data_IF_877142413689
#
_entry.id   IF_877142413689
#
_cell.length_a   1.000
_cell.length_b   1.000
_cell.length_c   1.000
_cell.angle_alpha   90.00
_cell.angle_beta   90.00
_cell.angle_gamma   90.00
#
_symmetry.space_group_name_H-M   'P 1'
#
loop_
_entity.id
_entity.type
_entity.pdbx_description
1 polymer ?
#
# COMPACT_ATOMS: atom_id res chain seq x y z
N UNK A 1 0.76 13.52 -26.97
CA UNK A 1 0.53 14.53 -26.30
C UNK A 1 1.42 13.94 -25.24
N UNK A 2 2.57 14.83 -25.40
CA UNK A 2 3.83 14.21 -24.37
C UNK A 2 3.69 14.50 -23.12
N UNK A 3 3.82 13.46 -22.61
CA UNK A 3 4.27 13.94 -21.08
C UNK A 3 5.98 14.48 -20.85
N UNK A 4 6.05 15.51 -20.64
CA UNK A 4 7.65 16.51 -20.52
C UNK A 4 8.17 16.11 -18.88
N UNK A 5 8.10 15.09 -18.15
CA UNK A 5 8.23 15.08 -16.86
C UNK A 5 9.58 14.64 -17.17
N UNK A 6 10.62 15.75 -16.70
CA UNK A 6 12.11 15.46 -16.68
C UNK A 6 12.66 14.36 -15.89
N UNK A 7 12.00 14.24 -14.38
CA UNK A 7 12.45 12.87 -13.44
C UNK A 7 12.08 11.54 -14.04
N UNK A 8 11.46 11.50 -15.40
CA UNK A 8 10.71 10.02 -15.12
C UNK A 8 12.11 9.14 -15.50
N UNK A 9 12.27 8.45 -14.69
CA UNK A 9 13.74 7.42 -14.87
C UNK A 9 12.48 6.33 -15.82
N UNK A 10 13.23 5.95 -16.87
CA UNK A 10 12.83 4.78 -17.87
C UNK A 10 12.64 3.37 -17.41
N UNK A 11 11.56 3.06 -17.60
CA UNK A 11 10.67 1.62 -16.86
C UNK A 11 11.44 0.71 -17.46
N UNK A 12 12.37 0.22 -16.57
CA UNK A 12 13.10 -0.34 -16.50
C UNK A 12 13.13 -2.21 -16.28
N UNK A 13 12.04 -2.72 -17.46
CA UNK A 13 11.38 -3.94 -16.50
C UNK A 13 12.87 -4.84 -16.18
N UNK A 14 12.65 -5.56 -14.77
CA UNK A 14 13.71 -6.65 -14.34
C UNK A 14 13.71 -7.83 -15.16
N UNK A 15 12.40 -7.78 -16.16
CA UNK A 15 12.82 -8.97 -17.25
C UNK A 15 14.40 -8.58 -18.39
N UNK A 16 14.44 -9.60 -18.76
CA UNK A 16 15.65 -9.71 -19.60
C UNK A 16 15.06 -9.17 -21.40
N UNK A 17 15.77 -8.48 -22.22
CA UNK A 17 15.46 -7.96 -23.06
C UNK A 17 14.99 -9.54 -24.26
N UNK A 18 13.68 -9.55 -24.52
CA UNK A 18 13.19 -10.86 -25.30
C UNK A 18 13.91 -10.82 -26.76
N UNK A 19 14.48 -10.02 -27.16
CA UNK A 19 15.73 -10.19 -28.62
C UNK A 19 16.42 -10.98 -28.08
N UNK A 20 17.07 -10.67 -26.59
CA UNK A 20 18.53 -11.38 -26.21
C UNK A 20 18.26 -12.79 -25.23
N UNK A 21 17.11 -12.88 -24.48
CA UNK A 21 16.97 -14.15 -24.10
C UNK A 21 16.76 -15.39 -25.14
N UNK A 22 17.58 -16.42 -24.82
CA UNK A 22 17.47 -17.91 -25.42
C UNK A 22 16.04 -18.45 -24.99
N UNK A 23 15.92 -18.67 -25.98
CA UNK A 23 14.43 -19.61 -26.25
C UNK A 23 13.04 -18.32 -25.95
N UNK A 24 13.46 -17.68 -26.34
CA UNK A 24 11.74 -16.77 -25.94
C UNK A 24 11.78 -15.74 -27.46
N UNK A 25 10.26 -16.09 -27.65
CA UNK A 25 9.90 -15.32 -28.40
C UNK A 25 9.34 -13.65 -28.50
N UNK A 26 9.51 -13.05 -30.18
CA UNK A 26 9.07 -11.30 -29.82
C UNK A 26 8.06 -11.62 -29.01
N UNK A 27 7.59 -11.80 -27.80
CA UNK A 27 6.14 -11.28 -27.18
C UNK A 27 6.06 -12.02 -25.43
N UNK A 28 7.55 -12.40 -25.12
CA UNK A 28 7.41 -12.69 -23.96
C UNK A 28 6.83 -14.93 -23.90
N UNK A 29 7.15 -15.07 -24.79
CA UNK A 29 6.87 -16.55 -24.83
C UNK A 29 7.69 -17.85 -24.79
N UNK A 30 7.36 -19.11 -24.86
CA UNK A 30 8.33 -20.06 -25.03
C UNK A 30 7.82 -20.85 -25.98
N UNK A 31 8.62 -22.40 -26.81
CA UNK A 31 8.05 -22.90 -27.21
C UNK A 31 7.72 -23.89 -26.15
N UNK A 32 6.24 -25.06 -26.67
CA UNK A 32 5.02 -25.77 -25.67
C UNK A 32 6.24 -26.87 -25.47
N UNK A 33 6.60 -27.02 -23.85
CA UNK A 33 7.96 -28.25 -23.43
C UNK A 33 8.86 -27.34 -22.81
N UNK A 34 9.21 -26.38 -23.29
CA UNK A 34 10.29 -25.46 -22.75
C UNK A 34 9.52 -24.86 -21.54
N UNK A 35 10.95 -24.76 -20.32
CA UNK A 35 10.63 -23.83 -19.07
C UNK A 35 10.61 -22.35 -19.41
N UNK A 36 9.22 -22.12 -19.25
CA UNK A 36 9.22 -20.86 -19.07
C UNK A 36 10.37 -19.27 -18.87
N UNK A 37 11.23 -18.88 -19.45
CA UNK A 37 11.79 -17.93 -18.16
C UNK A 37 11.21 -17.30 -16.81
N UNK A 38 12.19 -17.04 -16.09
CA UNK A 38 11.73 -16.78 -14.76
C UNK A 38 10.93 -15.04 -15.03
N UNK A 39 9.98 -15.44 -14.63
CA UNK A 39 9.41 -14.06 -14.17
C UNK A 39 9.42 -13.03 -13.13
N UNK A 40 9.99 -12.15 -13.18
CA UNK A 40 10.14 -10.83 -11.82
C UNK A 40 8.67 -10.42 -11.59
N UNK A 41 7.83 -10.94 -11.07
CA UNK A 41 6.31 -10.75 -10.70
C UNK A 41 6.86 -9.82 -9.04
N UNK A 42 7.91 -9.19 -9.12
CA UNK A 42 7.72 -8.37 -7.86
C UNK A 42 7.70 -7.10 -8.16
N UNK A 43 6.37 -6.59 -7.42
CA UNK A 43 6.21 -5.15 -7.63
C UNK A 43 7.08 -4.07 -7.49
N UNK A 44 7.40 -3.41 -8.58
CA UNK A 44 8.45 -2.74 -8.64
C UNK A 44 8.84 -1.83 -7.39
N UNK A 45 10.34 -1.21 -6.81
CA UNK A 45 10.63 -1.00 -6.13
C UNK A 45 9.96 0.44 -5.34
N UNK A 46 9.09 0.90 -6.37
CA UNK A 46 8.45 2.30 -6.11
C UNK A 46 6.84 2.02 -5.48
N UNK A 47 6.11 1.01 -5.48
CA UNK A 47 5.03 0.84 -4.81
C UNK A 47 5.19 1.34 -3.07
N UNK A 48 4.81 2.77 -2.91
CA UNK A 48 4.89 3.08 -2.11
C UNK A 48 3.42 2.70 -1.47
N UNK A 49 3.44 1.74 -0.12
CA UNK A 49 1.92 1.57 0.25
C UNK A 49 1.04 2.64 0.73
N UNK A 50 -0.28 2.59 0.02
CA UNK A 50 -0.87 3.65 0.69
C UNK A 50 -0.85 4.34 1.95
N UNK A 51 0.04 5.45 2.63
CA UNK A 51 -0.01 5.65 4.26
C UNK A 51 -1.58 5.57 4.70
N UNK A 52 -1.45 4.87 5.39
CA UNK A 52 -3.40 4.67 6.39
C UNK A 52 -2.97 6.45 7.20
N UNK A 53 -3.81 7.22 6.76
CA UNK A 53 -3.98 8.37 7.95
C UNK A 53 -4.15 7.77 8.76
N UNK A 54 -3.41 8.42 10.25
CA UNK A 54 -3.78 8.02 11.35
C UNK A 54 -5.14 9.16 12.08
N UNK A 55 -5.62 9.86 11.26
CA UNK A 55 -6.45 10.10 11.99
C UNK A 55 -8.05 10.07 12.34
N UNK A 56 -8.54 9.08 11.62
CA UNK A 56 -9.57 7.96 11.62
C UNK A 56 -9.47 7.72 13.25
N UNK A 57 -8.16 6.65 13.29
CA UNK A 57 -8.25 6.42 14.64
C UNK A 57 -8.12 7.24 16.02
N UNK A 58 -7.66 8.54 15.70
CA UNK A 58 -7.53 9.72 17.06
C UNK A 58 -8.56 9.62 16.70
N UNK A 59 -9.35 10.32 16.09
CA UNK A 59 -11.26 10.79 16.25
C UNK A 59 -11.92 10.05 16.88
N UNK A 60 -11.68 8.28 17.02
CA UNK A 60 -12.50 7.02 17.46
C UNK A 60 -11.76 7.35 19.11
N UNK A 61 -10.80 7.56 19.40
CA UNK A 61 -10.11 7.67 20.49
C UNK A 61 -10.42 8.93 21.24
N UNK A 62 -10.98 10.18 20.97
CA UNK A 62 -10.88 11.19 21.25
C UNK A 62 -12.58 11.01 21.69
N UNK A 63 -13.19 10.31 20.63
CA UNK A 63 -14.67 10.30 21.02
C UNK A 63 -15.22 9.70 22.15
N UNK A 64 -14.05 8.23 22.22
CA UNK A 64 -13.99 7.19 23.25
C UNK A 64 -14.27 7.85 24.96
N UNK A 65 -12.95 8.49 24.85
CA UNK A 65 -11.91 9.30 25.84
C UNK A 65 -13.45 10.31 26.67
N UNK A 66 -13.98 11.45 25.62
CA UNK A 66 -14.86 12.47 25.76
C UNK A 66 -16.01 11.71 26.86
N UNK A 67 -16.62 10.01 26.08
CA UNK A 67 -17.56 9.10 26.63
C UNK A 67 -17.48 8.76 28.21
N UNK A 68 -16.02 8.58 27.95
CA UNK A 68 -15.68 7.98 29.70
C UNK A 68 -15.45 8.92 30.59
N UNK A 69 -14.43 10.18 30.34
CA UNK A 69 -14.45 10.82 31.06
C UNK A 69 -16.49 11.38 31.60
N UNK A 70 -17.22 11.73 30.82
CA UNK A 70 -18.68 11.88 31.35
C UNK A 70 -19.42 10.58 32.25
N UNK A 71 -19.09 9.75 31.70
CA UNK A 71 -19.56 8.71 32.58
C UNK A 71 -19.10 8.33 34.09
N UNK A 72 -17.53 8.60 33.97
CA UNK A 72 -16.78 9.03 35.21
C UNK A 72 -17.10 9.76 35.84
N UNK A 73 -17.41 10.91 35.59
CA UNK A 73 -17.99 12.13 36.60
C UNK A 73 -19.43 11.99 36.97
N UNK A 74 -19.94 11.56 35.72
CA UNK A 74 -21.37 11.56 36.76
C UNK A 74 -21.43 10.37 37.49
N UNK A 75 -20.32 9.15 37.24
CA UNK A 75 -20.89 7.82 38.49
C UNK A 75 -20.26 8.77 40.01
N UNK A 76 -18.96 9.59 39.68
CA UNK A 76 -18.40 10.41 41.03
C UNK A 76 -19.62 11.04 41.65
N UNK A 77 -20.00 11.81 40.92
CA UNK A 77 -20.84 12.57 40.87
C UNK A 77 -21.72 12.04 41.53
N UNK A 78 -22.43 10.97 41.25
CA UNK A 78 -23.51 10.12 42.10
C UNK A 78 -23.07 9.52 43.22
N UNK A 79 -21.85 9.19 43.53
CA UNK A 79 -21.44 8.16 44.55
C UNK A 79 -21.17 9.18 45.36
N UNK A 80 -20.70 10.77 45.59
CA UNK A 80 -20.48 12.03 46.83
C UNK A 80 -21.75 12.43 46.63
N UNK A 81 -23.25 11.70 46.52
CA UNK A 81 -24.32 12.48 46.61
C UNK A 81 -24.56 14.17 45.81
N UNK A 82 -23.93 14.01 44.73
CA UNK A 82 -23.82 15.78 43.96
C UNK A 82 -25.10 15.61 43.21
N UNK A 83 -25.73 14.35 42.73
CA UNK A 83 -26.89 13.93 42.26
C UNK A 83 -27.61 12.67 42.91
#
# INVERSE_FOLDING_TARGET
MADNDPARKPFNPQNPDPASTPGLEPGGGVAPGDTPPAESAVGGEEHEPPQRRRTGGVIVIAIAAIIFLLVALGLVGRAVGLF
#
